data_IF_246751599952
#
_entry.id   IF_246751599952
#
_cell.length_a   1.000
_cell.length_b   1.000
_cell.length_c   1.000
_cell.angle_alpha   90.00
_cell.angle_beta   90.00
_cell.angle_gamma   90.00
#
_symmetry.space_group_name_H-M   'P 1'
#
loop_
_entity.id
_entity.type
_entity.pdbx_description
1 polymer ?
#
# COMPACT_ATOMS: atom_id res chain seq x y z
N UNK A 1 19.60 -10.62 9.77
CA UNK A 1 18.16 -9.90 10.35
C UNK A 1 18.09 -8.99 8.75
N UNK A 2 17.41 -9.56 8.15
CA UNK A 2 16.84 -8.29 6.62
C UNK A 2 16.34 -7.74 7.12
N UNK A 3 17.04 -6.64 6.42
CA UNK A 3 16.23 -5.13 6.81
C UNK A 3 15.16 -4.81 5.52
N UNK A 4 14.15 -3.96 6.30
CA UNK A 4 13.01 -3.96 5.49
C UNK A 4 13.39 -3.28 3.89
N UNK A 5 14.52 -2.22 4.29
CA UNK A 5 15.02 -1.69 3.04
C UNK A 5 15.19 -2.72 2.03
N UNK A 6 15.68 -4.11 1.95
CA UNK A 6 15.70 -4.89 0.92
C UNK A 6 14.40 -5.16 -0.12
N UNK A 7 13.10 -4.77 0.39
CA UNK A 7 12.12 -4.67 -0.03
C UNK A 7 11.42 -3.73 -0.67
N UNK A 8 12.35 -2.26 0.28
CA UNK A 8 12.23 -1.11 -1.15
C UNK A 8 13.22 -0.80 -2.11
N UNK A 9 13.94 -1.59 -2.08
CA UNK A 9 15.63 -1.10 -2.85
C UNK A 9 14.88 -1.69 -4.25
N UNK A 10 14.42 -2.34 -4.87
CA UNK A 10 14.01 -2.61 -6.57
C UNK A 10 13.42 -1.79 -6.90
N UNK A 11 12.67 -0.66 -5.84
CA UNK A 11 11.84 0.19 -6.09
C UNK A 11 12.30 1.39 -6.94
N UNK A 12 13.78 1.16 -5.91
CA UNK A 12 14.67 2.63 -6.76
C UNK A 12 14.97 2.54 -7.82
N UNK A 13 14.61 3.88 -8.68
CA UNK A 13 14.51 4.33 -9.75
C UNK A 13 12.94 4.14 -10.77
N UNK A 14 12.49 3.46 -10.15
CA UNK A 14 11.31 2.64 -11.17
C UNK A 14 10.18 4.02 -10.87
N UNK A 15 9.56 4.37 -11.70
CA UNK A 15 8.15 4.84 -11.45
C UNK A 15 7.33 3.99 -11.68
N UNK A 16 6.46 4.75 -10.22
CA UNK A 16 4.65 4.47 -10.47
C UNK A 16 3.92 5.52 -11.22
N UNK A 17 2.80 4.55 -11.75
CA UNK A 17 1.94 5.39 -12.71
C UNK A 17 0.56 5.53 -12.35
N UNK A 18 -0.11 4.56 -11.57
CA UNK A 18 -1.07 4.56 -10.37
C UNK A 18 -1.13 3.76 -9.59
N UNK A 19 -2.19 3.70 -8.58
CA UNK A 19 -2.75 3.15 -7.03
C UNK A 19 -3.64 2.61 -7.71
N UNK A 20 -3.94 1.31 -7.19
CA UNK A 20 -5.03 0.44 -7.94
C UNK A 20 -5.62 -0.54 -6.92
N UNK A 21 -7.22 -0.57 -6.36
CA UNK A 21 -7.61 -1.14 -5.55
C UNK A 21 -8.44 -2.40 -6.41
N UNK A 22 -7.94 -3.80 -6.16
CA UNK A 22 -9.01 -4.71 -6.14
C UNK A 22 -10.48 -4.66 -6.16
N UNK A 23 -11.30 -5.48 -6.88
CA UNK A 23 -12.43 -5.67 -6.71
C UNK A 23 -13.37 -6.44 -7.78
N UNK A 24 -14.27 -6.24 -7.57
CA UNK A 24 -15.37 -6.85 -9.00
C UNK A 24 -16.48 -5.81 -9.23
N UNK A 25 -16.87 -6.19 -10.18
CA UNK A 25 -18.42 -5.61 -10.89
C UNK A 25 -19.57 -5.78 -10.32
N UNK A 26 -20.36 -5.77 -9.32
CA UNK A 26 -21.49 -6.74 -8.91
C UNK A 26 -22.40 -5.98 -10.04
N UNK A 27 -23.26 -6.65 -11.01
CA UNK A 27 -23.73 -6.83 -11.79
C UNK A 27 -25.78 -7.00 -11.49
N UNK A 28 -26.02 -7.25 -10.48
CA UNK A 28 -27.50 -7.73 -10.08
C UNK A 28 -28.37 -6.63 -9.81
N UNK A 29 -27.97 -5.04 -9.21
CA UNK A 29 -28.75 -4.00 -9.57
C UNK A 29 -28.70 -3.70 -11.22
N UNK A 30 -29.56 -2.64 -11.43
CA UNK A 30 -29.85 -1.70 -12.16
C UNK A 30 -28.59 -1.30 -12.73
N UNK A 31 -27.76 -0.63 -12.13
CA UNK A 31 -26.41 -0.04 -12.61
C UNK A 31 -25.71 -0.56 -11.83
N UNK A 32 -24.45 -1.44 -12.66
CA UNK A 32 -23.30 -2.31 -12.05
C UNK A 32 -22.51 -1.48 -11.40
N UNK A 33 -22.16 -2.03 -9.91
CA UNK A 33 -21.05 -1.14 -9.31
C UNK A 33 -19.89 -1.87 -8.94
N UNK A 34 -18.91 -1.00 -9.26
CA UNK A 34 -17.43 -1.51 -8.51
C UNK A 34 -17.56 -1.88 -7.05
N UNK A 35 -17.02 -2.85 -6.70
CA UNK A 35 -17.05 -3.64 -5.42
C UNK A 35 -15.71 -3.82 -4.04
N UNK A 36 -15.25 -2.56 -4.09
CA UNK A 36 -14.00 -2.86 -3.89
C UNK A 36 -13.60 -3.87 -2.72
N UNK A 37 -12.18 -4.52 -3.10
CA UNK A 37 -11.83 -5.52 -1.76
C UNK A 37 -10.68 -5.17 -1.65
N UNK A 38 -10.75 -4.18 -0.74
CA UNK A 38 -9.16 -3.11 0.03
C UNK A 38 -8.46 -3.70 0.82
N UNK A 39 -8.39 -5.21 0.87
CA UNK A 39 -7.25 -6.08 1.45
C UNK A 39 -6.20 -5.86 0.80
N UNK A 40 -6.25 -5.66 -0.63
CA UNK A 40 -4.82 -5.44 -1.34
C UNK A 40 -4.76 -3.96 -1.92
N UNK A 41 -3.59 -3.41 -2.13
CA UNK A 41 -3.55 -2.43 -2.82
C UNK A 41 -2.02 -2.53 -3.66
N UNK A 42 -2.61 -2.00 -5.01
CA UNK A 42 -0.98 -1.97 -5.92
C UNK A 42 -0.74 -0.73 -6.37
N UNK A 43 0.54 -0.56 -6.19
CA UNK A 43 0.87 0.40 -7.00
C UNK A 43 1.87 0.17 -8.04
N UNK A 44 1.14 1.02 -9.08
CA UNK A 44 1.39 0.08 -10.49
C UNK A 44 2.80 0.78 -11.24
N UNK A 45 3.87 0.24 -11.61
CA UNK A 45 4.75 0.54 -11.91
C UNK A 45 5.04 0.06 -13.40
N UNK A 46 5.94 0.76 -13.88
CA UNK A 46 6.45 0.63 -15.56
C UNK A 46 6.56 -1.06 -15.84
N UNK A 47 6.87 -1.39 -15.06
CA UNK A 47 7.18 -3.16 -15.17
C UNK A 47 6.46 -3.89 -13.60
N UNK A 48 5.63 -4.07 -13.90
CA UNK A 48 4.45 -4.85 -12.23
C UNK A 48 4.02 -4.37 -11.88
N UNK A 49 3.71 -4.66 -10.58
CA UNK A 49 3.70 -3.97 -9.46
C UNK A 49 4.09 -4.00 -7.92
N UNK A 50 4.44 -3.10 -7.01
CA UNK A 50 4.49 -2.76 -5.90
C UNK A 50 2.92 -3.65 -5.16
N UNK A 51 2.79 -4.79 -4.70
CA UNK A 51 2.35 -5.49 -3.86
C UNK A 51 1.80 -4.94 -2.17
N UNK A 52 0.36 -4.22 -1.79
CA UNK A 52 0.37 -3.93 0.01
C UNK A 52 -0.61 -4.74 0.28
N UNK A 53 -0.24 -6.15 1.24
CA UNK A 53 -1.55 -6.92 1.74
C UNK A 53 -1.54 -6.23 2.92
N UNK A 54 -2.71 -6.07 3.40
CA UNK A 54 -3.02 -5.87 5.33
C UNK A 54 -3.27 -7.50 5.73
N UNK A 55 -2.24 -7.65 6.37
CA UNK A 55 -1.98 -9.13 7.19
C UNK A 55 -2.42 -8.86 8.18
N UNK A 56 -2.38 -9.89 9.65
CA UNK A 56 -2.24 -10.33 10.56
C UNK A 56 -3.61 -9.29 11.49
N UNK A 57 -4.56 -10.02 11.00
CA UNK A 57 -5.96 -8.97 11.10
C UNK A 57 -5.91 -8.06 10.95
N UNK A 58 -5.75 -7.51 9.82
CA UNK A 58 -5.53 -6.09 9.89
C UNK A 58 -4.64 -4.90 10.48
N UNK A 59 -4.02 -5.75 11.25
CA UNK A 59 -2.63 -4.83 12.09
C UNK A 59 -1.30 -5.04 11.55
N UNK A 60 -1.16 -5.69 10.17
CA UNK A 60 0.59 -4.94 9.43
C UNK A 60 -0.13 -4.97 8.13
N UNK A 61 0.75 -4.79 7.30
CA UNK A 61 1.18 -3.99 5.87
C UNK A 61 2.06 -5.02 5.85
N UNK A 62 2.02 -5.76 4.62
CA UNK A 62 3.07 -7.05 4.20
C UNK A 62 3.48 -6.23 2.92
N UNK A 63 4.75 -5.77 2.05
CA UNK A 63 4.79 -5.40 0.68
C UNK A 63 5.38 -6.52 -0.01
N UNK A 64 5.45 -6.94 -1.46
CA UNK A 64 6.50 -7.36 -2.24
C UNK A 64 6.01 -6.25 -3.61
N UNK A 65 7.11 -7.12 -4.59
CA UNK A 65 7.24 -7.01 -5.89
C UNK A 65 6.41 -8.20 -6.44
N UNK A 66 5.57 -8.00 -7.48
CA UNK A 66 4.80 -9.16 -8.12
C UNK A 66 4.92 -8.62 -9.92
N UNK A 67 4.85 -10.03 -10.45
CA UNK A 67 4.81 -9.03 -11.90
C UNK A 67 3.17 -9.14 -12.52
N UNK A 68 2.44 -9.43 -11.89
CA UNK A 68 0.62 -9.19 -12.14
C UNK A 68 -0.09 -9.39 -11.50
N UNK A 69 -1.39 -8.97 -11.23
CA UNK A 69 -2.42 -8.87 -10.55
C UNK A 69 -3.16 -10.09 -10.04
N UNK A 70 -3.65 -10.62 -8.92
CA UNK A 70 -4.32 -12.03 -9.01
C UNK A 70 -5.57 -11.32 -8.59
N UNK A 71 -6.64 -12.17 -9.01
CA UNK A 71 -7.98 -12.28 -8.24
C UNK A 71 -7.50 -12.29 -6.78
N UNK A 72 -8.21 -11.84 -5.60
CA UNK A 72 -8.01 -11.93 -4.58
C UNK A 72 -8.73 -13.54 -4.33
N UNK A 73 -8.10 -14.33 -2.88
CA UNK A 73 -9.12 -15.15 -2.39
C UNK A 73 -10.70 -15.36 -2.13
N UNK A 74 -11.29 -13.89 -1.80
CA UNK A 74 -12.18 -13.65 -1.88
C UNK A 74 -13.26 -14.02 -2.98
N UNK A 75 -12.81 -14.36 -4.23
CA UNK A 75 -13.48 -14.51 -5.79
C UNK A 75 -12.82 -15.65 -6.12
N UNK A 76 -12.28 -16.23 -5.48
CA UNK A 76 -11.60 -17.76 -6.05
C UNK A 76 -13.26 -18.48 -6.14
N UNK A 77 -13.61 -18.90 -7.49
CA UNK A 77 -14.76 -19.85 -7.40
C UNK A 77 -15.63 -19.12 -7.69
N UNK A 78 -16.51 -18.35 -6.98
CA UNK A 78 -16.89 -16.99 -7.52
C UNK A 78 -17.07 -16.57 -9.29
N UNK A 79 -18.01 -16.67 -9.25
CA UNK A 79 -18.64 -16.29 -11.16
C UNK A 79 -18.22 -14.90 -11.15
N UNK A 80 -17.63 -13.81 -10.67
CA UNK A 80 -17.61 -12.10 -10.42
C UNK A 80 -16.43 -12.14 -11.15
N UNK A 81 -16.41 -11.09 -11.63
CA UNK A 81 -15.85 -10.02 -13.02
C UNK A 81 -14.73 -9.49 -12.26
N UNK A 82 -13.24 -10.27 -12.00
CA UNK A 82 -12.33 -9.39 -10.92
C UNK A 82 -11.85 -8.58 -11.93
N UNK A 83 -11.53 -7.24 -11.52
CA UNK A 83 -11.42 -5.78 -12.08
C UNK A 83 -10.84 -5.00 -10.97
N UNK A 84 -9.82 -4.05 -11.45
CA UNK A 84 -9.07 -3.13 -10.84
C UNK A 84 -9.56 -1.56 -11.20
N UNK A 85 -9.84 -0.92 -9.79
CA UNK A 85 -10.31 0.60 -9.59
C UNK A 85 -8.61 1.50 -9.69
N UNK A 86 -8.60 1.84 -10.73
CA UNK A 86 -7.45 3.12 -10.46
C UNK A 86 -7.91 4.17 -9.42
N UNK A 87 -6.98 4.46 -9.04
CA UNK A 87 -6.86 5.54 -7.74
C UNK A 87 -6.05 6.70 -8.16
N UNK A 88 -4.84 6.68 -9.29
CA UNK A 88 -3.95 7.82 -9.10
C UNK A 88 -4.41 9.12 -8.97
N UNK A 89 -5.62 9.36 -9.53
CA UNK A 89 -6.36 11.11 -9.46
C UNK A 89 -6.33 11.32 -8.39
N UNK A 90 -6.95 10.52 -7.03
CA UNK A 90 -6.95 11.16 -6.02
C UNK A 90 -5.46 11.60 -5.02
N UNK A 91 -4.59 10.56 -5.89
CA UNK A 91 -3.20 11.25 -5.12
C UNK A 91 -2.09 11.63 -5.77
N UNK A 92 -2.29 11.72 -7.48
CA UNK A 92 -1.42 12.55 -8.24
C UNK A 92 -1.93 13.09 -8.88
N UNK A 93 -1.47 14.29 -9.26
CA UNK A 93 -2.05 15.59 -10.11
C UNK A 93 -2.71 15.02 -11.40
N UNK A 94 -2.16 13.84 -12.22
CA UNK A 94 -2.51 13.55 -13.65
C UNK A 94 -2.01 11.73 -13.27
N UNK A 95 -3.36 10.88 -13.85
CA UNK A 95 -3.42 9.27 -13.90
C UNK A 95 -2.50 9.12 -14.64
N UNK A 96 -1.70 9.81 -16.07
CA UNK A 96 -1.20 9.28 -16.94
C UNK A 96 0.46 9.58 -16.39
N UNK A 97 0.80 10.48 -15.61
CA UNK A 97 2.30 11.10 -15.54
C UNK A 97 3.03 9.57 -14.70
N UNK A 98 4.36 9.83 -14.95
CA UNK A 98 4.82 7.83 -13.84
C UNK A 98 5.85 9.51 -12.70
N UNK A 99 5.70 8.63 -11.61
CA UNK A 99 6.55 9.14 -11.02
C UNK A 99 7.35 8.21 -9.93
N UNK A 100 8.76 8.66 -9.43
CA UNK A 100 9.68 7.99 -8.57
C UNK A 100 9.04 8.15 -7.29
N UNK A 101 9.45 7.11 -6.46
CA UNK A 101 9.72 7.29 -5.48
C UNK A 101 10.67 8.33 -4.25
N UNK A 102 10.28 9.08 -4.07
CA UNK A 102 11.50 9.63 -3.26
C UNK A 102 12.00 9.18 -1.97
N UNK A 103 11.14 9.13 -1.31
CA UNK A 103 11.10 8.73 0.31
C UNK A 103 9.86 7.87 0.74
N UNK A 104 10.12 6.81 1.63
CA UNK A 104 9.27 6.04 2.30
C UNK A 104 9.21 5.78 3.72
N UNK A 105 8.36 6.19 4.44
CA UNK A 105 8.50 6.27 5.82
C UNK A 105 7.62 4.82 6.26
N UNK A 106 7.62 4.27 6.96
CA UNK A 106 7.28 2.92 7.95
C UNK A 106 7.06 3.29 9.81
N UNK A 107 6.22 2.52 10.01
CA UNK A 107 5.80 1.97 11.32
C UNK A 107 6.11 0.81 11.34
N UNK A 108 6.78 0.24 12.77
CA UNK A 108 7.11 -0.92 13.24
C UNK A 108 6.64 -1.21 14.42
N UNK A 109 6.23 -2.33 14.82
CA UNK A 109 5.82 -3.00 16.23
C UNK A 109 6.56 -3.94 16.20
N UNK A 110 6.28 -4.69 17.00
CA UNK A 110 6.57 -6.10 18.27
C UNK A 110 6.10 -7.14 16.74
N UNK A 111 5.32 -7.12 15.96
CA UNK A 111 4.69 -8.01 15.21
C UNK A 111 4.71 -7.69 13.78
N UNK A 112 5.82 -6.71 13.24
CA UNK A 112 6.16 -6.78 12.23
C UNK A 112 7.15 -7.50 12.40
N UNK A 113 7.71 -7.71 11.37
CA UNK A 113 8.60 -8.59 10.45
C UNK A 113 9.37 -7.91 9.40
N UNK A 114 10.24 -7.65 9.47
CA UNK A 114 11.22 -6.08 8.66
C UNK A 114 11.60 -6.66 7.21
N UNK A 115 12.44 -7.99 7.68
CA UNK A 115 13.08 -8.80 6.66
C UNK A 115 12.04 -9.78 5.56
N UNK A 116 11.11 -9.99 6.13
CA UNK A 116 9.89 -10.24 5.25
C UNK A 116 8.88 -9.38 4.57
N UNK A 117 9.45 -8.26 4.81
CA UNK A 117 8.50 -7.28 4.15
C UNK A 117 7.29 -6.38 4.88
N UNK A 118 7.14 -6.92 6.02
CA UNK A 118 6.08 -6.70 7.16
C UNK A 118 6.28 -4.95 7.99
N UNK A 119 5.18 -4.45 8.05
CA UNK A 119 5.08 -3.18 8.43
C UNK A 119 4.08 -2.78 9.24
N UNK A 120 3.79 -1.39 9.88
CA UNK A 120 2.54 -1.61 10.63
C UNK A 120 1.79 -0.75 9.89
N UNK A 121 2.69 0.20 9.14
CA UNK A 121 1.99 1.05 8.18
C UNK A 121 3.16 1.52 7.08
N UNK A 122 3.14 2.27 5.87
CA UNK A 122 3.69 2.70 4.98
C UNK A 122 3.16 4.10 4.75
N UNK A 123 3.88 5.22 4.13
CA UNK A 123 3.99 6.50 3.38
C UNK A 123 4.95 6.41 2.21
N UNK A 124 4.36 6.17 0.92
CA UNK A 124 5.11 6.30 -0.09
C UNK A 124 5.22 8.02 -0.24
N UNK A 125 6.27 8.98 -0.33
CA UNK A 125 6.51 10.13 -0.95
C UNK A 125 7.22 10.18 -2.57
N UNK A 126 6.55 10.79 -3.16
CA UNK A 126 6.91 10.95 -4.87
C UNK A 126 7.26 11.91 -5.43
N UNK A 127 8.05 12.26 -6.45
CA UNK A 127 8.11 13.15 -7.14
C UNK A 127 7.34 14.14 -6.96
N UNK A 128 7.44 15.44 -7.09
CA UNK A 128 6.41 16.47 -6.60
C UNK A 128 6.00 16.88 -5.56
N UNK A 129 6.47 15.84 -4.66
CA UNK A 129 5.96 15.54 -2.93
C UNK A 129 4.49 15.40 -3.18
N UNK A 130 3.94 14.35 -4.20
CA UNK A 130 2.62 13.56 -4.09
C UNK A 130 2.95 12.60 -3.04
N UNK A 131 1.89 11.77 -1.94
CA UNK A 131 2.04 10.90 -1.25
C UNK A 131 0.60 10.29 -1.09
N UNK A 132 1.35 9.08 -1.09
CA UNK A 132 0.28 7.73 -0.84
C UNK A 132 0.37 7.09 0.80
N UNK A 133 -0.24 7.09 1.64
CA UNK A 133 0.26 6.75 2.69
C UNK A 133 -0.98 5.20 2.66
N UNK A 134 -0.58 4.20 3.58
CA UNK A 134 -1.33 3.13 3.38
C UNK A 134 -1.53 2.42 4.99
N UNK A 135 -2.61 2.48 5.10
CA UNK A 135 -2.55 1.73 6.59
C UNK A 135 -3.53 0.86 6.65
N UNK A 136 -3.09 -0.44 6.92
CA UNK A 136 -3.74 -2.13 7.24
C UNK A 136 -5.28 -1.57 7.86
N UNK A 137 -5.18 -1.08 9.31
CA UNK A 137 -5.91 -0.77 10.07
C UNK A 137 -7.43 -0.76 10.15
N UNK A 138 -7.91 -0.59 9.32
CA UNK A 138 -9.18 -0.30 8.52
C UNK A 138 -10.73 -1.36 8.52
N UNK A 139 -11.33 -0.92 9.09
CA UNK A 139 -12.56 -1.90 8.85
C UNK A 139 -12.74 -2.82 7.87
N UNK A 140 -12.35 -2.71 6.84
CA UNK A 140 -12.73 -3.57 5.42
C UNK A 140 -10.92 -3.56 4.74
N UNK A 141 -10.26 -3.01 5.28
CA UNK A 141 -8.88 -3.65 5.04
C UNK A 141 -8.14 -2.43 4.88
N UNK A 142 -6.95 -1.76 3.62
CA UNK A 142 -5.80 -1.32 3.31
C UNK A 142 -7.12 0.50 3.22
N UNK A 143 -6.58 1.60 4.32
CA UNK A 143 -6.92 2.64 3.59
C UNK A 143 -6.09 3.76 3.65
N UNK A 144 -6.18 4.15 1.93
CA UNK A 144 -5.43 5.01 1.37
C UNK A 144 -5.48 6.39 1.75
N UNK A 145 -4.70 7.23 1.75
CA UNK A 145 -4.77 8.90 2.57
C UNK A 145 -3.39 9.60 2.01
N UNK A 146 -3.91 10.75 1.58
CA UNK A 146 -2.87 11.67 1.34
C UNK A 146 -1.79 12.20 2.06
N UNK A 147 -0.84 13.15 2.29
CA UNK A 147 -0.69 14.40 3.06
C UNK A 147 -1.06 14.26 4.07
N UNK A 148 -0.04 14.07 5.35
CA UNK A 148 -0.25 14.51 6.76
C UNK A 148 -0.98 13.12 7.54
N UNK A 149 -1.25 11.71 6.79
CA UNK A 149 -2.10 11.11 7.05
C UNK A 149 -0.99 10.38 7.90
N UNK A 150 0.01 10.03 7.58
CA UNK A 150 1.09 9.26 8.62
C UNK A 150 1.26 10.10 10.12
N UNK A 151 1.23 11.48 9.83
CA UNK A 151 1.75 12.33 11.06
C UNK A 151 0.05 11.97 12.11
N UNK A 152 -0.54 12.17 11.66
CA UNK A 152 -1.58 11.75 12.45
C UNK A 152 -1.88 10.23 12.77
N UNK A 153 -1.50 9.38 11.75
CA UNK A 153 -1.81 8.15 12.45
C UNK A 153 -0.80 7.88 14.15
N UNK A 154 0.71 8.28 13.36
CA UNK A 154 1.96 7.97 14.44
C UNK A 154 1.55 9.15 15.50
N UNK A 155 0.41 10.17 16.31
CA UNK A 155 0.01 11.41 16.86
C UNK A 155 -0.41 9.78 17.29
N UNK A 156 -1.91 9.54 17.09
CA UNK A 156 -3.00 8.89 17.46
C UNK A 156 -2.57 7.66 18.09
N UNK A 157 -1.41 6.63 17.55
CA UNK A 157 -0.83 5.22 17.53
C UNK A 157 0.38 5.02 19.57
N UNK A 158 0.86 6.58 19.24
CA UNK A 158 1.32 6.96 20.15
C UNK A 158 0.88 6.75 21.89
N UNK A 159 -0.76 6.55 21.54
CA UNK A 159 -1.31 6.47 22.79
C UNK A 159 -1.99 5.10 23.09
N UNK A 160 -1.46 3.77 22.22
CA UNK A 160 -2.27 2.76 21.75
C UNK A 160 -1.58 1.49 22.92
N UNK A 161 -2.45 0.99 23.35
CA UNK A 161 -1.81 0.00 24.70
C UNK A 161 0.08 -0.86 24.21
N UNK A 162 0.31 -1.32 25.12
CA UNK A 162 1.30 -2.14 25.35
C UNK A 162 0.98 -3.62 24.78
N UNK A 163 -0.05 -4.48 24.58
CA UNK A 163 -0.21 -5.55 24.10
C UNK A 163 1.09 -5.62 22.42
N UNK A 164 1.44 -4.76 21.58
CA UNK A 164 1.93 -4.94 20.86
C UNK A 164 3.27 -4.29 20.75
N UNK A 165 3.74 -4.05 21.91
CA UNK A 165 5.04 -2.96 22.16
C UNK A 165 5.03 -1.49 21.32
N UNK A 166 6.24 -1.35 21.36
CA UNK A 166 6.04 0.20 21.07
C UNK A 166 6.28 0.56 19.44
N UNK A 167 5.97 1.79 18.92
CA UNK A 167 5.72 1.96 17.39
C UNK A 167 7.44 2.71 17.46
N UNK A 168 7.82 1.67 16.51
CA UNK A 168 9.32 2.78 16.18
C UNK A 168 9.12 2.68 14.38
N UNK A 169 9.26 4.14 14.04
CA UNK A 169 9.29 4.68 12.78
C UNK A 169 10.68 4.48 11.81
N UNK A 170 11.01 4.47 10.81
CA UNK A 170 12.00 4.26 9.90
C UNK A 170 11.55 5.27 8.74
N UNK A 171 12.57 5.33 7.97
CA UNK A 171 12.94 5.78 6.60
C UNK A 171 13.68 5.30 5.57
N UNK A 172 13.19 5.30 4.86
CA UNK A 172 14.23 4.36 3.31
C UNK A 172 13.99 5.72 2.34
N UNK A 173 14.92 6.09 1.71
CA UNK A 173 15.24 6.62 0.85
C UNK A 173 16.30 6.39 -0.45
N UNK A 174 15.39 6.50 -1.31
CA UNK A 174 16.79 5.52 -2.88
C UNK A 174 18.09 6.23 -2.50
N UNK A 175 18.84 5.43 -2.83
CA UNK A 175 20.50 6.35 -3.58
C UNK A 175 20.37 7.29 -4.48
N UNK A 176 20.78 8.07 -5.00
CA UNK A 176 20.59 9.08 -5.81
C UNK A 176 21.22 8.10 -7.19
N UNK A 177 20.81 7.79 -8.22
CA UNK A 177 20.86 7.52 -9.68
C UNK A 177 21.93 8.54 -10.00
N UNK A 178 23.06 8.53 -10.09
CA UNK A 178 24.37 9.17 -10.75
C UNK A 178 24.15 8.85 -12.09
#
# INVERSE_FOLDING_TARGET
MHEIHSVFEPLAGRSVWDVQVPGFVDRDEAVPRFMPLAATVYLALGEGYFRLDSVGNYGQLAMSLVTETEPPPALQGEDEEFTLASCGDSFFADSYSEYRITRIRYALNNESVPGGGTVRCAEFEFENRFVVFADPMYHFGIRLQGVGAYDRWVKDSRDESAAFGPTREGIWVPAKTT
#
